data_IF_700116185969
#
_entry.id   IF_700116185969
#
_cell.length_a   1.000
_cell.length_b   1.000
_cell.length_c   1.000
_cell.angle_alpha   90.00
_cell.angle_beta   90.00
_cell.angle_gamma   90.00
#
_symmetry.space_group_name_H-M   'P 1'
#
loop_
_entity.id
_entity.type
_entity.pdbx_description
1 polymer ?
#
# COMPACT_ATOMS: atom_id res chain seq x y z
N UNK A 1 15.25 -17.46 6.56
CA UNK A 1 15.51 -17.04 7.62
C UNK A 1 14.84 -17.67 8.92
N UNK A 2 14.78 -18.33 10.03
CA UNK A 2 13.23 -18.49 10.96
C UNK A 2 13.51 -17.28 11.31
N UNK A 3 12.09 -16.47 11.62
CA UNK A 3 11.30 -15.68 12.10
C UNK A 3 11.01 -14.04 11.28
N UNK A 4 10.99 -14.28 9.92
CA UNK A 4 10.40 -13.53 9.26
C UNK A 4 8.64 -13.32 9.51
N UNK A 5 8.13 -13.36 10.05
CA UNK A 5 6.41 -13.10 9.43
C UNK A 5 6.06 -11.39 8.68
N UNK A 6 5.81 -12.10 7.63
CA UNK A 6 5.18 -10.53 6.70
C UNK A 6 3.68 -10.68 7.32
N UNK A 7 3.48 -9.06 7.59
CA UNK A 7 1.89 -8.85 7.88
C UNK A 7 1.09 -9.14 6.06
N UNK A 8 0.11 -10.06 6.68
CA UNK A 8 -0.89 -10.50 6.05
C UNK A 8 -1.71 -8.86 5.87
N UNK A 9 -2.14 -7.95 4.42
CA UNK A 9 -3.13 -7.21 4.23
C UNK A 9 -4.09 -7.63 3.02
N UNK A 10 -4.97 -7.31 3.78
CA UNK A 10 -6.36 -7.42 2.73
C UNK A 10 -6.69 -6.53 2.11
N UNK A 11 -7.17 -7.04 0.53
CA UNK A 11 -7.20 -5.54 -0.27
C UNK A 11 -8.22 -4.83 0.41
N UNK A 12 -9.13 -4.63 0.89
CA UNK A 12 -10.10 -3.74 1.74
C UNK A 12 -9.20 -3.09 2.67
N UNK A 13 -7.97 -3.41 3.10
CA UNK A 13 -6.92 -1.87 4.20
C UNK A 13 -6.52 -1.63 3.24
N UNK A 14 -6.15 -2.01 1.75
CA UNK A 14 -4.89 -1.30 0.83
C UNK A 14 -5.67 -0.14 0.18
N UNK A 15 -7.23 -0.83 -0.27
CA UNK A 15 -8.48 0.36 -0.30
C UNK A 15 -8.41 1.68 0.69
N UNK A 16 -8.62 1.14 1.65
CA UNK A 16 -8.35 2.44 2.97
C UNK A 16 -7.22 3.09 2.87
N UNK A 17 -6.71 2.55 3.13
CA UNK A 17 -4.69 3.19 3.25
C UNK A 17 -4.52 3.64 2.02
N UNK A 18 -5.08 3.57 0.94
CA UNK A 18 -4.70 4.49 -0.20
C UNK A 18 -5.99 5.51 -0.43
N UNK A 19 -7.10 5.69 -0.01
CA UNK A 19 -7.75 6.58 -0.24
C UNK A 19 -8.68 5.82 -1.56
N UNK A 20 -8.68 4.57 -1.84
CA UNK A 20 -9.44 3.99 -2.51
C UNK A 20 -8.29 4.19 -4.10
N UNK A 21 -7.29 4.23 -3.66
CA UNK A 21 -6.10 4.28 -5.13
C UNK A 21 -6.09 5.84 -5.35
N UNK A 22 -6.47 6.74 -4.55
CA UNK A 22 -6.93 7.82 -5.10
C UNK A 22 -5.53 8.91 -5.61
N UNK A 23 -5.47 9.53 -6.97
CA UNK A 23 -4.81 10.33 -7.26
C UNK A 23 -3.79 11.56 -6.66
N UNK A 24 -4.22 11.94 -5.13
CA UNK A 24 -3.78 12.49 -4.94
C UNK A 24 -2.80 11.97 -4.02
N UNK A 25 -2.80 10.45 -3.73
CA UNK A 25 -1.47 9.60 -3.12
C UNK A 25 -0.63 8.90 -4.21
N UNK A 26 -1.24 8.95 -5.55
CA UNK A 26 -0.27 8.45 -6.86
C UNK A 26 1.06 8.70 -6.48
N UNK A 27 1.90 8.05 -6.91
CA UNK A 27 3.68 8.73 -6.67
C UNK A 27 4.25 8.31 -7.62
N UNK A 28 3.64 7.25 -9.14
CA UNK A 28 4.39 7.45 -10.30
C UNK A 28 3.66 5.79 -10.96
N UNK A 29 4.07 5.47 -12.04
CA UNK A 29 3.62 4.78 -12.65
C UNK A 29 4.93 4.57 -13.99
N UNK A 30 4.83 3.06 -14.18
CA UNK A 30 5.47 2.20 -14.89
C UNK A 30 5.12 0.88 -15.53
N UNK A 31 6.36 0.34 -16.49
CA UNK A 31 5.53 -1.20 -17.30
C UNK A 31 5.15 -1.93 -15.62
N UNK A 32 5.36 -2.07 -14.63
CA UNK A 32 5.15 -2.76 -13.65
C UNK A 32 3.71 -2.20 -13.08
N UNK A 33 2.75 -1.27 -13.33
CA UNK A 33 1.65 -1.09 -12.83
C UNK A 33 2.07 0.84 -12.36
N UNK A 34 1.03 1.04 -11.60
CA UNK A 34 1.18 2.34 -10.71
C UNK A 34 1.34 2.66 -9.24
N UNK A 35 1.95 3.59 -8.11
CA UNK A 35 2.46 3.09 -7.37
C UNK A 35 1.73 4.15 -6.46
N UNK A 36 1.20 3.54 -5.53
CA UNK A 36 0.94 4.49 -4.21
C UNK A 36 0.55 5.12 -3.35
N UNK A 37 1.01 5.87 -2.41
CA UNK A 37 1.36 6.42 -0.77
C UNK A 37 0.40 5.64 -0.11
N UNK A 38 0.18 4.76 0.85
CA UNK A 38 -0.86 4.56 1.88
C UNK A 38 -0.32 4.76 3.48
N UNK A 39 -1.79 4.18 4.21
CA UNK A 39 -1.36 4.80 5.84
C UNK A 39 -2.25 3.30 6.32
N UNK A 40 -1.49 2.14 6.86
CA UNK A 40 -2.07 1.34 7.12
C UNK A 40 -2.42 1.40 8.81
N UNK A 41 -3.85 0.62 9.13
CA UNK A 41 -4.33 0.69 10.70
C UNK A 41 -3.32 1.28 11.48
N UNK A 42 -2.11 0.69 11.95
CA UNK A 42 -1.09 0.80 12.81
C UNK A 42 -0.89 2.41 12.36
N UNK A 43 -0.99 2.90 11.53
CA UNK A 43 -0.02 4.42 11.08
C UNK A 43 1.39 4.33 10.36
N UNK A 44 1.66 2.98 9.79
CA UNK A 44 2.93 2.58 9.32
C UNK A 44 2.41 3.28 7.69
N UNK A 45 3.45 4.12 7.12
CA UNK A 45 3.48 4.83 5.87
C UNK A 45 3.99 3.47 4.81
N UNK A 46 3.17 3.09 3.76
CA UNK A 46 3.57 1.93 2.85
C UNK A 46 3.43 2.73 1.68
N UNK A 47 4.08 2.36 0.46
CA UNK A 47 4.23 2.06 -0.72
C UNK A 47 3.72 0.60 -1.34
N UNK A 48 2.75 0.96 -1.94
CA UNK A 48 0.94 0.29 -2.65
C UNK A 48 1.38 0.12 -4.26
N UNK A 49 2.15 -1.08 -4.33
CA UNK A 49 2.09 -1.53 -6.03
C UNK A 49 1.06 -2.33 -6.33
#
# INVERSE_FOLDING_TARGET
LPGITLPMISYRELLHATSNFSEANFLGSGSFGSVYKGIIADGTTVVVK
#
